data_IF_106490044301
#
_entry.id   IF_106490044301
#
_cell.length_a   1.000
_cell.length_b   1.000
_cell.length_c   1.000
_cell.angle_alpha   90.00
_cell.angle_beta   90.00
_cell.angle_gamma   90.00
#
_symmetry.space_group_name_H-M   'P 1'
#
loop_
_entity.id
_entity.type
_entity.pdbx_description
1 polymer ?
#
# COMPACT_ATOMS: atom_id res chain seq x y z
N UNK A 1 10.05 -0.56 38.22
CA UNK A 1 9.48 0.24 36.95
C UNK A 1 8.49 0.78 37.31
N UNK A 2 8.64 1.95 37.51
CA UNK A 2 7.41 2.54 37.66
C UNK A 2 6.77 3.15 36.06
N UNK A 3 5.58 3.01 36.30
CA UNK A 3 4.73 3.48 35.40
C UNK A 3 4.43 4.99 35.63
N UNK A 4 5.11 6.23 35.22
CA UNK A 4 4.52 7.25 35.14
C UNK A 4 3.49 7.59 34.06
N UNK A 5 2.60 7.78 34.33
CA UNK A 5 1.72 8.25 33.48
C UNK A 5 2.09 9.31 32.45
N UNK A 6 3.23 10.46 32.66
CA UNK A 6 3.71 10.82 31.62
C UNK A 6 4.57 10.06 30.40
N UNK A 7 5.27 9.60 31.03
CA UNK A 7 6.08 8.70 30.18
C UNK A 7 5.36 7.85 28.92
N UNK A 8 4.04 7.28 29.41
CA UNK A 8 3.13 6.82 28.32
C UNK A 8 2.50 7.82 27.63
N UNK A 9 2.34 9.02 27.78
CA UNK A 9 2.13 10.42 27.21
C UNK A 9 3.05 10.55 26.04
N UNK A 10 4.26 10.70 26.80
CA UNK A 10 5.17 11.16 25.79
C UNK A 10 5.74 9.84 24.66
N UNK A 11 5.43 8.55 25.04
CA UNK A 11 5.51 8.03 24.33
C UNK A 11 4.46 7.57 23.38
N UNK A 12 3.34 7.93 23.80
CA UNK A 12 2.25 7.98 22.27
C UNK A 12 2.17 8.89 21.81
N UNK A 13 2.54 10.00 22.27
CA UNK A 13 2.80 11.66 20.91
C UNK A 13 4.01 11.32 20.13
N UNK A 14 4.83 10.84 20.74
CA UNK A 14 6.36 10.03 19.73
C UNK A 14 6.01 9.53 18.36
N UNK A 15 4.81 7.82 19.11
CA UNK A 15 4.65 7.70 18.14
C UNK A 15 3.81 7.58 16.80
N UNK A 16 2.94 9.05 17.46
CA UNK A 16 1.75 9.82 16.79
C UNK A 16 2.55 10.28 15.72
N UNK A 17 3.81 11.22 15.89
CA UNK A 17 4.14 12.23 15.20
C UNK A 17 5.08 11.42 14.31
N UNK A 18 5.79 10.31 14.43
CA UNK A 18 6.35 9.37 13.52
C UNK A 18 5.62 9.11 12.40
N UNK A 19 4.03 8.24 13.23
CA UNK A 19 3.06 7.64 12.02
C UNK A 19 2.85 9.13 10.88
N UNK A 20 2.45 10.27 11.51
CA UNK A 20 2.24 11.35 10.48
C UNK A 20 3.56 11.77 9.92
N UNK A 21 4.68 12.09 10.01
CA UNK A 21 6.01 12.06 9.08
C UNK A 21 5.88 10.78 8.24
N UNK A 22 5.95 9.27 8.81
CA UNK A 22 5.98 8.36 7.36
C UNK A 22 4.77 8.57 6.85
N UNK A 23 3.44 9.17 6.92
CA UNK A 23 2.46 8.92 6.30
C UNK A 23 2.77 9.53 5.16
N UNK A 24 3.51 11.42 5.39
CA UNK A 24 3.71 12.51 4.82
C UNK A 24 4.52 11.80 3.86
N UNK A 25 5.37 10.61 3.95
CA UNK A 25 6.45 10.13 3.67
C UNK A 25 6.19 9.74 2.30
N UNK A 26 5.59 8.53 2.91
CA UNK A 26 4.53 7.61 1.75
C UNK A 26 3.67 8.43 0.80
N UNK A 27 3.10 9.45 1.36
CA UNK A 27 2.23 10.33 -0.03
C UNK A 27 3.13 10.54 -0.98
N UNK A 28 4.67 11.55 -0.54
CA UNK A 28 5.62 11.61 -1.95
C UNK A 28 6.17 10.44 -2.38
N UNK A 29 6.35 9.29 -1.95
CA UNK A 29 6.62 7.65 -2.52
C UNK A 29 5.30 7.86 -3.55
N UNK A 30 4.27 7.64 -3.48
CA UNK A 30 3.12 7.39 -4.39
C UNK A 30 3.01 8.67 -5.58
N UNK A 31 3.18 9.52 -5.31
CA UNK A 31 3.04 11.07 -5.86
C UNK A 31 4.43 10.69 -6.98
N UNK A 32 5.31 10.50 -6.67
CA UNK A 32 6.60 10.75 -7.05
C UNK A 32 6.77 8.75 -7.69
N UNK A 33 6.13 7.80 -7.49
CA UNK A 33 6.43 6.78 -7.98
C UNK A 33 7.78 6.21 -7.44
N UNK A 34 8.19 6.38 -6.85
CA UNK A 34 9.31 5.97 -6.09
C UNK A 34 9.82 5.83 -4.53
N UNK A 35 10.36 4.65 -4.07
CA UNK A 35 11.12 5.16 -2.55
C UNK A 35 11.61 5.38 -2.09
N UNK A 36 12.91 6.42 -3.23
CA UNK A 36 13.83 7.04 -2.33
C UNK A 36 13.55 8.09 -1.17
N UNK A 37 11.89 8.60 -0.79
CA UNK A 37 11.30 9.40 0.13
C UNK A 37 11.88 8.44 1.26
N UNK A 38 10.95 7.25 0.91
CA UNK A 38 11.33 7.05 2.07
C UNK A 38 12.81 5.94 2.47
N UNK A 39 14.16 5.81 1.58
CA UNK A 39 15.13 5.84 1.77
C UNK A 39 15.58 6.60 2.75
N UNK A 40 15.59 7.66 2.28
CA UNK A 40 16.32 8.97 2.83
C UNK A 40 15.83 9.30 4.45
N UNK A 41 14.63 9.02 4.81
CA UNK A 41 14.02 8.87 6.31
C UNK A 41 14.90 7.65 6.57
N UNK A 42 15.11 6.38 6.56
CA UNK A 42 15.42 5.47 6.61
C UNK A 42 17.03 5.92 7.36
N UNK A 43 17.67 5.96 6.32
CA UNK A 43 19.31 6.45 6.18
C UNK A 43 19.47 7.34 7.77
N UNK A 44 18.69 8.68 7.68
CA UNK A 44 19.06 9.50 9.26
C UNK A 44 18.17 8.64 9.98
N UNK A 45 17.53 7.38 10.73
CA UNK A 45 17.32 6.79 11.04
C UNK A 45 18.40 5.48 11.80
N UNK A 46 18.51 5.54 10.94
CA UNK A 46 19.72 4.33 10.94
C UNK A 46 20.94 4.78 11.32
N UNK A 47 21.03 5.74 10.87
CA UNK A 47 22.25 6.69 12.04
C UNK A 47 22.65 6.90 13.09
N UNK A 48 20.75 7.44 13.85
CA UNK A 48 20.85 7.21 15.00
C UNK A 48 21.24 5.81 15.62
N UNK A 49 20.85 4.76 14.84
CA UNK A 49 21.41 3.16 16.10
C UNK A 49 19.51 2.77 16.03
N UNK A 50 20.06 1.62 17.19
CA UNK A 50 18.94 0.75 18.04
C UNK A 50 17.54 2.02 18.36
N UNK A 51 17.67 2.77 18.67
CA UNK A 51 16.79 3.49 19.43
C UNK A 51 15.47 3.69 18.61
N UNK A 52 16.26 4.07 17.41
CA UNK A 52 15.30 4.15 15.87
C UNK A 52 14.02 2.76 15.53
N UNK A 53 14.52 1.43 16.48
CA UNK A 53 13.62 0.54 16.06
C UNK A 53 11.96 0.16 16.28
N UNK A 54 11.71 1.60 17.39
CA UNK A 54 10.60 1.78 17.31
C UNK A 54 9.84 2.59 16.01
N UNK A 55 10.49 3.61 15.90
CA UNK A 55 9.98 4.19 14.90
C UNK A 55 10.11 3.75 13.74
N UNK A 56 11.19 2.85 12.99
CA UNK A 56 11.13 2.05 11.73
C UNK A 56 10.00 1.08 12.16
N UNK A 57 9.36 0.12 13.20
CA UNK A 57 8.22 -0.20 13.52
C UNK A 57 7.00 0.48 13.15
N UNK A 58 6.85 1.78 13.52
CA UNK A 58 5.80 2.37 13.26
C UNK A 58 5.58 3.06 11.91
N UNK A 59 6.62 2.60 11.12
CA UNK A 59 6.49 3.34 9.47
C UNK A 59 6.48 2.02 8.85
N UNK A 60 6.83 1.05 9.40
CA UNK A 60 6.11 -0.48 8.41
C UNK A 60 4.71 -0.89 8.82
N UNK A 61 4.27 -0.35 9.84
CA UNK A 61 2.75 -0.37 10.28
C UNK A 61 1.96 0.74 9.80
N UNK A 62 2.42 1.91 9.10
CA UNK A 62 2.17 3.33 8.09
C UNK A 62 1.93 2.06 7.06
N UNK A 63 2.65 2.29 6.64
CA UNK A 63 2.90 1.52 5.13
C UNK A 63 2.10 -0.08 4.78
N UNK A 64 1.84 -0.44 5.89
CA UNK A 64 0.93 -1.49 5.74
C UNK A 64 -0.54 -1.36 6.08
N UNK A 65 -0.96 -0.28 6.56
CA UNK A 65 -2.44 0.27 6.74
C UNK A 65 -2.38 1.20 5.26
N UNK A 66 -1.06 1.62 4.93
CA UNK A 66 -1.76 2.28 3.72
C UNK A 66 -1.95 1.57 2.63
N UNK A 67 -1.61 0.36 2.17
CA UNK A 67 -1.16 -0.86 1.17
C UNK A 67 -3.28 -1.67 1.77
N UNK A 68 -3.21 -1.49 2.82
CA UNK A 68 -4.42 -1.99 2.54
C UNK A 68 -5.74 -0.99 2.35
N UNK A 69 -5.31 -0.08 2.47
CA UNK A 69 -6.19 1.01 2.16
C UNK A 69 -6.50 1.25 0.61
N UNK A 70 -5.68 1.29 -0.14
CA UNK A 70 -5.46 1.28 -1.67
C UNK A 70 -6.23 0.39 -2.29
N UNK A 71 -5.66 -1.49 -1.44
CA UNK A 71 -6.45 -2.65 -2.01
C UNK A 71 -7.79 -2.25 -1.62
N UNK A 72 -8.16 -1.95 -0.63
CA UNK A 72 -9.65 -1.33 -0.67
C UNK A 72 -10.01 -0.92 -1.47
N UNK A 73 -9.71 0.47 -1.58
CA UNK A 73 -9.91 1.71 -2.71
C UNK A 73 -9.91 0.19 -4.16
N UNK A 74 -9.04 -0.71 -4.74
CA UNK A 74 -9.17 -1.45 -5.42
C UNK A 74 -10.43 -2.01 -5.23
N UNK A 75 -11.02 -2.11 -4.56
CA UNK A 75 -12.47 -3.13 -4.67
C UNK A 75 -13.28 -2.38 -4.64
N UNK A 76 -13.11 -1.42 -4.14
CA UNK A 76 -14.23 -0.15 -4.46
C UNK A 76 -14.83 0.51 -5.80
N UNK A 77 -13.36 0.47 -6.65
CA UNK A 77 -13.30 0.56 -8.07
C UNK A 77 -14.06 -0.05 -8.84
N UNK A 78 -13.81 -1.38 -8.33
CA UNK A 78 -14.54 -2.55 -9.36
C UNK A 78 -15.65 -3.14 -8.92
N UNK A 79 -16.19 -2.54 -7.31
CA UNK A 79 -17.44 -2.33 -7.15
C UNK A 79 -18.28 -1.59 -8.48
N UNK A 80 -17.73 -0.43 -8.35
CA UNK A 80 -18.65 0.73 -9.39
C UNK A 80 -18.44 0.76 -10.09
N UNK A 81 -17.62 0.36 -11.18
CA UNK A 81 -17.49 -0.51 -12.76
C UNK A 81 -18.56 -1.60 -12.33
N UNK A 82 -18.44 -2.56 -11.54
CA UNK A 82 -19.23 -3.76 -11.66
C UNK A 82 -21.34 -3.04 -12.01
N UNK A 83 -20.93 -1.90 -10.80
CA UNK A 83 -22.67 -1.59 -10.99
C UNK A 83 -23.29 -0.52 -11.90
N UNK A 84 -22.05 0.12 -12.37
CA UNK A 84 -22.05 1.04 -13.86
C UNK A 84 -22.41 -0.05 -15.12
N UNK A 85 -21.85 -0.68 -15.38
CA UNK A 85 -22.11 -2.14 -15.98
C UNK A 85 -23.53 -2.69 -16.26
N UNK A 86 -24.10 -2.88 -14.75
CA UNK A 86 -25.19 -3.71 -14.92
C UNK A 86 -26.42 -2.78 -15.51
N UNK A 87 -26.38 -1.27 -15.01
CA UNK A 87 -27.26 -0.71 -15.75
C UNK A 87 -27.23 -0.57 -17.58
N UNK A 88 -26.29 -0.99 -18.49
CA UNK A 88 -26.22 -1.76 -19.07
C UNK A 88 -26.45 -2.95 -19.65
N UNK A 89 -26.83 -3.52 -18.97
CA UNK A 89 -27.04 -5.09 -18.71
C UNK A 89 -26.36 -5.96 -19.02
N UNK A 90 -24.62 -5.26 -18.83
CA UNK A 90 -23.68 -6.27 -18.61
C UNK A 90 -23.29 -7.35 -17.57
N UNK A 91 -23.01 -8.53 -16.88
CA UNK A 91 -22.66 -9.23 -15.70
C UNK A 91 -21.02 -9.08 -15.69
N UNK A 92 -20.64 -9.55 -14.86
CA UNK A 92 -19.17 -9.85 -14.97
C UNK A 92 -18.87 -11.06 -14.18
N UNK A 93 -19.74 -12.00 -14.46
CA UNK A 93 -20.13 -13.11 -13.82
C UNK A 93 -18.22 -13.82 -13.39
N UNK A 94 -17.29 -13.82 -14.70
CA UNK A 94 -15.58 -14.42 -14.40
C UNK A 94 -15.01 -13.76 -13.56
N UNK A 95 -15.22 -12.27 -14.04
CA UNK A 95 -14.13 -11.55 -13.14
C UNK A 95 -14.82 -11.19 -11.94
N UNK A 96 -13.62 -11.92 -10.94
CA UNK A 96 -14.56 -12.02 -9.60
C UNK A 96 -14.03 -10.81 -8.37
N UNK A 97 -12.63 -10.10 -8.89
CA UNK A 97 -12.34 -8.75 -8.22
C UNK A 97 -11.96 -8.05 -9.11
N UNK A 98 -11.09 -6.77 -8.73
CA UNK A 98 -10.51 -5.70 -9.07
C UNK A 98 -9.36 -5.69 -10.08
N UNK A 99 -8.18 -6.97 -9.41
CA UNK A 99 -7.01 -7.40 -10.41
C UNK A 99 -7.28 -7.98 -11.39
N UNK A 100 -8.40 -8.80 -11.39
CA UNK A 100 -8.88 -9.63 -12.72
C UNK A 100 -9.50 -8.70 -14.05
N UNK A 101 -9.69 -7.24 -13.26
CA UNK A 101 -10.38 -6.22 -14.69
C UNK A 101 -8.65 -6.23 -15.64
N UNK A 102 -7.91 -6.23 -14.74
CA UNK A 102 -6.34 -6.15 -15.51
C UNK A 102 -6.23 -7.07 -16.92
N UNK A 103 -6.70 -8.18 -16.61
CA UNK A 103 -6.71 -9.42 -17.37
C UNK A 103 -7.65 -9.03 -18.83
N UNK A 104 -8.85 -8.31 -18.39
CA UNK A 104 -10.20 -8.26 -19.62
C UNK A 104 -9.48 -7.50 -20.60
N UNK A 105 -9.13 -7.86 -21.57
CA UNK A 105 -8.84 -7.35 -22.83
C UNK A 105 -10.34 -6.85 -24.01
N UNK A 106 -10.22 -5.89 -24.68
CA UNK A 106 -11.30 -5.25 -25.05
C UNK A 106 -11.56 -5.74 -25.84
N UNK A 107 -11.17 -6.96 -26.79
CA UNK A 107 -11.39 -7.82 -27.78
C UNK A 107 -12.48 -8.85 -26.79
N UNK A 108 -12.04 -9.77 -25.65
CA UNK A 108 -13.20 -10.91 -24.99
C UNK A 108 -14.03 -9.69 -24.30
N UNK A 109 -13.77 -8.91 -23.73
CA UNK A 109 -14.94 -7.31 -23.26
C UNK A 109 -16.12 -7.67 -24.83
N UNK A 110 -15.72 -7.16 -25.92
CA UNK A 110 -16.72 -7.10 -26.91
C UNK A 110 -17.40 -8.29 -27.05
N UNK A 111 -16.53 -9.29 -27.12
CA UNK A 111 -17.28 -10.82 -27.50
C UNK A 111 -18.10 -10.91 -26.16
N UNK A 112 -17.69 -11.08 -25.02
CA UNK A 112 -18.67 -10.66 -23.73
C UNK A 112 -19.71 -9.94 -24.09
N UNK A 113 -19.49 -9.00 -24.26
CA UNK A 113 -21.16 -8.05 -24.44
C UNK A 113 -21.83 -8.51 -25.69
N UNK A 114 -21.50 -9.52 -26.89
CA UNK A 114 -22.23 -9.71 -27.85
C UNK A 114 -22.91 -10.84 -27.25
N UNK A 115 -21.97 -11.83 -26.59
CA UNK A 115 -22.82 -13.08 -26.15
C UNK A 115 -23.90 -12.62 -24.68
N UNK A 116 -23.88 -11.46 -24.19
CA UNK A 116 -24.98 -11.24 -23.58
C UNK A 116 -26.35 -9.97 -24.29
N UNK A 117 -25.99 -10.39 -24.94
CA UNK A 117 -26.95 -9.64 -26.37
C UNK A 117 -26.73 -8.19 -26.33
N UNK A 118 -25.48 -7.36 -25.93
CA UNK A 118 -25.47 -5.87 -26.20
C UNK A 118 -24.82 -5.50 -27.84
N UNK A 119 -25.52 -5.71 -28.97
CA UNK A 119 -25.12 -5.23 -29.55
C UNK A 119 -26.00 -3.93 -30.52
N UNK A 120 -25.81 -3.48 -29.84
CA UNK A 120 -25.84 -1.91 -30.30
C UNK A 120 -24.76 -1.10 -29.88
N UNK A 121 -24.04 -0.64 -30.88
CA UNK A 121 -22.50 0.05 -31.55
C UNK A 121 -22.45 0.98 -30.33
N UNK A 122 -23.50 2.05 -29.96
CA UNK A 122 -23.16 2.99 -29.32
C UNK A 122 -22.67 2.16 -27.78
N UNK A 123 -24.01 1.37 -27.15
CA UNK A 123 -23.94 0.63 -25.88
C UNK A 123 -22.61 0.03 -25.52
N UNK A 124 -21.62 -0.82 -26.98
CA UNK A 124 -20.48 -1.44 -27.18
C UNK A 124 -19.39 0.16 -26.70
N UNK A 125 -19.51 0.72 -27.25
CA UNK A 125 -18.50 2.02 -26.90
C UNK A 125 -18.93 2.38 -25.63
N UNK A 126 -19.87 2.80 -25.48
CA UNK A 126 -20.18 3.17 -24.18
C UNK A 126 -19.17 2.11 -22.65
N UNK A 127 -19.46 1.22 -23.19
CA UNK A 127 -19.32 -0.29 -21.90
C UNK A 127 -17.99 0.16 -22.03
N UNK A 128 -16.83 0.29 -23.65
CA UNK A 128 -15.64 -0.21 -23.46
C UNK A 128 -14.66 1.32 -22.92
N UNK A 129 -15.51 2.35 -22.94
CA UNK A 129 -14.92 3.59 -22.42
C UNK A 129 -14.99 3.43 -21.04
N UNK A 130 -16.02 2.89 -20.50
CA UNK A 130 -16.00 2.58 -19.03
C UNK A 130 -15.16 1.65 -18.55
N UNK A 131 -14.78 0.29 -19.34
CA UNK A 131 -13.43 -0.03 -19.18
C UNK A 131 -12.29 0.02 -19.29
N UNK A 132 -12.30 0.96 -20.44
CA UNK A 132 -10.88 1.74 -20.50
C UNK A 132 -10.34 2.51 -19.07
N UNK A 133 -11.86 3.36 -18.63
CA UNK A 133 -11.45 4.54 -17.68
C UNK A 133 -11.30 3.70 -16.05
N UNK A 134 -12.11 2.80 -15.31
CA UNK A 134 -11.41 1.91 -14.62
C UNK A 134 -10.44 0.95 -14.50
N UNK A 135 -9.85 0.13 -15.61
CA UNK A 135 -8.39 0.02 -16.22
C UNK A 135 -7.72 0.63 -15.72
N UNK A 136 -7.78 1.89 -16.28
CA UNK A 136 -6.39 3.09 -15.76
C UNK A 136 -6.13 3.03 -14.20
N UNK A 137 -7.24 3.54 -13.88
CA UNK A 137 -7.67 3.44 -12.40
C UNK A 137 -6.34 2.55 -11.70
N UNK A 138 -7.40 1.06 -11.74
CA UNK A 138 -7.14 0.08 -11.78
C UNK A 138 -5.28 -0.51 -11.19
N UNK A 139 -4.66 0.45 -12.86
CA UNK A 139 -3.29 0.18 -13.07
C UNK A 139 -2.72 1.07 -11.98
N UNK A 140 -2.90 2.08 -11.64
CA UNK A 140 -2.63 3.28 -11.12
C UNK A 140 -2.36 2.51 -9.36
N UNK A 141 -3.72 2.16 -9.10
CA UNK A 141 -3.45 1.61 -7.94
C UNK A 141 -2.57 0.69 -7.59
N UNK A 142 -2.76 -0.18 -8.65
CA UNK A 142 -1.94 -1.42 -8.84
C UNK A 142 -0.16 -1.24 -8.34
N UNK A 143 0.19 0.02 -9.28
CA UNK A 143 1.39 0.65 -8.94
C UNK A 143 1.80 0.51 -7.87
N UNK A 144 0.51 1.70 -6.55
CA UNK A 144 0.95 2.13 -6.03
C UNK A 144 1.30 0.79 -4.44
N UNK A 145 -0.06 -0.45 -4.75
CA UNK A 145 0.46 -1.39 -3.84
C UNK A 145 2.00 -2.00 -3.98
N UNK A 146 2.31 -2.31 -5.03
CA UNK A 146 3.89 -2.90 -6.05
C UNK A 146 4.84 -1.86 -4.94
N UNK A 147 4.64 -0.56 -5.60
CA UNK A 147 5.53 0.41 -4.31
C UNK A 147 5.15 0.39 -2.74
N UNK A 148 4.27 0.35 -2.42
CA UNK A 148 4.06 0.09 -0.33
C UNK A 148 4.48 -1.58 -0.06
N UNK A 149 4.56 -2.16 -1.13
CA UNK A 149 5.25 -3.83 -1.04
C UNK A 149 6.82 -3.35 -1.24
N UNK A 150 7.41 -2.95 -1.83
CA UNK A 150 8.64 -2.47 -2.21
C UNK A 150 9.28 -1.28 -0.81
N UNK A 151 8.79 -0.93 -0.59
CA UNK A 151 8.75 -0.18 0.52
C UNK A 151 8.89 -1.39 2.23
N UNK A 152 7.89 -1.20 2.44
CA UNK A 152 7.59 -2.59 3.44
C UNK A 152 8.65 -3.70 3.17
N UNK A 153 9.23 -4.14 2.44
CA UNK A 153 10.25 -5.24 2.63
C UNK A 153 11.38 -4.22 2.78
N UNK A 154 11.69 -3.18 2.09
CA UNK A 154 12.98 -2.69 2.45
C UNK A 154 12.73 -2.20 4.11
N UNK A 155 11.93 -1.82 4.80
CA UNK A 155 11.64 -1.32 6.34
C UNK A 155 11.86 -2.67 7.12
N UNK A 156 11.23 -4.04 6.46
CA UNK A 156 11.49 -5.24 7.07
C UNK A 156 12.71 -5.61 7.47
N UNK A 157 13.68 -5.21 6.30
CA UNK A 157 15.19 -5.79 6.02
C UNK A 157 15.80 -4.76 6.83
N UNK A 158 15.60 -3.53 6.92
CA UNK A 158 16.12 -2.57 7.88
C UNK A 158 15.79 -3.13 9.83
N UNK A 159 14.63 -3.23 9.83
CA UNK A 159 14.27 -3.56 11.30
C UNK A 159 15.07 -4.92 11.66
N UNK A 160 15.63 -6.02 10.75
CA UNK A 160 15.95 -7.34 10.78
C UNK A 160 17.71 -6.72 11.29
N UNK A 161 18.20 -5.89 10.39
CA UNK A 161 19.50 -5.15 10.76
C UNK A 161 19.72 -4.69 12.05
N UNK A 162 18.82 -3.43 12.80
CA UNK A 162 18.89 -2.83 13.44
C UNK A 162 18.39 -3.82 14.65
N UNK A 163 17.81 -4.95 15.07
CA UNK A 163 17.64 -5.73 15.93
C UNK A 163 18.45 -6.70 16.33
N UNK A 164 19.36 -7.13 15.08
CA UNK A 164 20.81 -7.67 15.56
C UNK A 164 21.48 -7.30 16.21
N UNK A 165 22.24 -5.82 15.42
CA UNK A 165 22.80 -4.94 16.21
C UNK A 165 22.55 -4.59 17.49
N UNK A 166 21.16 -4.05 17.89
CA UNK A 166 21.01 -4.25 19.54
C UNK A 166 21.18 -5.42 20.42
N UNK A 167 20.59 -6.41 20.05
CA UNK A 167 21.01 -7.89 20.72
C UNK A 167 21.89 -8.32 20.67
N UNK A 168 22.95 -7.71 20.09
CA UNK A 168 24.99 -8.07 20.32
C UNK A 168 25.06 -6.92 20.98
N UNK A 169 25.09 -5.61 20.77
CA UNK A 169 25.33 -4.81 22.19
C UNK A 169 25.11 -5.41 23.33
N UNK A 170 23.90 -5.19 23.96
CA UNK A 170 23.25 -5.87 24.95
C UNK A 170 24.48 -6.93 25.38
N UNK A 171 24.97 -7.76 24.85
CA UNK A 171 25.78 -9.05 25.00
C UNK A 171 26.96 -8.23 25.51
N UNK A 172 27.69 -7.35 24.68
CA UNK A 172 29.06 -6.63 25.16
C UNK A 172 28.98 -5.79 26.22
N UNK A 173 28.21 -5.08 26.43
CA UNK A 173 28.14 -3.99 27.70
C UNK A 173 28.00 -5.21 29.23
N UNK A 174 27.45 -6.35 28.77
CA UNK A 174 27.60 -7.23 29.81
C UNK A 174 29.55 -7.76 29.99
N UNK A 175 29.79 -7.91 28.67
CA UNK A 175 31.37 -7.97 28.99
C UNK A 175 32.34 -7.04 29.79
N UNK A 176 32.15 -6.24 29.68
CA UNK A 176 32.92 -4.98 30.04
C UNK A 176 32.23 -4.54 31.84
N UNK A 177 31.80 -5.32 32.15
CA UNK A 177 30.74 -5.13 33.28
C UNK A 177 31.72 -6.06 34.29
N UNK A 178 32.47 -7.15 33.97
CA UNK A 178 33.38 -7.59 34.80
C UNK A 178 34.91 -7.77 35.15
#
# INVERSE_FOLDING_TARGET
MSDDPLDAVYSFVERAYIRLQAGDVLIRCLEEGSSAPMQQMVESLVLAGPQSLNAMREMLAEAGQRKSQVLDDINQVFNQFENNLKSYGVYLDEVKNGLAVLQLTPVSFLAMLREQGITEEETQITCLQILHENRELIISLANHVRLLEEIETFLADWLWGLAYQSAHQVSDDKKTAY
#
